data_IF_698540664029
#
_entry.id   IF_698540664029
#
_cell.length_a   1.000
_cell.length_b   1.000
_cell.length_c   1.000
_cell.angle_alpha   90.00
_cell.angle_beta   90.00
_cell.angle_gamma   90.00
#
_symmetry.space_group_name_H-M   'P 1'
#
loop_
_entity.id
_entity.type
_entity.pdbx_description
1 polymer ?
#
# COMPACT_ATOMS: atom_id res chain seq x y z
N UNK A 1 -26.21 -71.96 -29.49
CA UNK A 1 -26.79 -69.46 -29.98
C UNK A 1 -26.32 -69.33 -28.05
N UNK A 2 -24.80 -68.80 -28.69
CA UNK A 2 -24.48 -67.82 -27.23
C UNK A 2 -24.93 -66.96 -27.52
N UNK A 3 -25.67 -65.93 -26.32
CA UNK A 3 -25.88 -64.88 -26.13
C UNK A 3 -24.85 -63.76 -26.07
N UNK A 4 -25.12 -62.49 -26.98
CA UNK A 4 -23.86 -61.68 -27.49
C UNK A 4 -23.25 -60.95 -25.71
N UNK A 5 -22.37 -60.92 -24.94
CA UNK A 5 -21.97 -60.28 -24.11
C UNK A 5 -22.25 -58.67 -24.39
N UNK A 6 -22.87 -58.23 -23.75
CA UNK A 6 -22.97 -56.40 -23.77
C UNK A 6 -21.69 -56.01 -23.27
N UNK A 7 -21.03 -55.61 -23.93
CA UNK A 7 -19.74 -54.85 -23.36
C UNK A 7 -20.55 -53.68 -22.32
N UNK A 8 -19.87 -53.82 -21.01
CA UNK A 8 -19.90 -52.52 -20.23
C UNK A 8 -19.69 -51.33 -20.67
N UNK A 9 -20.52 -50.00 -21.34
CA UNK A 9 -20.45 -49.31 -22.24
C UNK A 9 -19.74 -48.06 -21.40
N UNK A 10 -18.64 -47.68 -21.55
CA UNK A 10 -18.17 -46.15 -20.72
C UNK A 10 -19.26 -45.64 -20.46
N UNK A 11 -19.82 -45.08 -19.00
CA UNK A 11 -20.82 -44.12 -18.88
C UNK A 11 -19.74 -42.72 -19.19
N UNK A 12 -20.75 -42.02 -20.02
CA UNK A 12 -20.16 -41.25 -21.00
C UNK A 12 -20.01 -39.60 -19.95
N UNK A 13 -18.71 -38.74 -19.59
CA UNK A 13 -19.17 -38.07 -18.60
C UNK A 13 -20.24 -37.43 -18.37
N UNK A 14 -21.06 -37.34 -19.21
CA UNK A 14 -22.33 -36.50 -19.47
C UNK A 14 -23.23 -37.03 -18.38
N UNK A 15 -23.06 -38.41 -18.23
CA UNK A 15 -24.03 -39.14 -17.68
C UNK A 15 -23.49 -39.67 -15.88
N UNK A 16 -21.87 -39.32 -16.02
CA UNK A 16 -21.37 -38.53 -14.76
C UNK A 16 -21.69 -37.57 -13.86
N UNK A 17 -21.71 -36.61 -15.01
CA UNK A 17 -21.96 -35.42 -14.25
C UNK A 17 -23.36 -35.35 -13.89
N UNK A 18 -24.31 -35.96 -14.36
CA UNK A 18 -26.16 -35.82 -13.99
C UNK A 18 -26.22 -36.61 -12.77
N UNK A 19 -25.37 -37.99 -12.49
CA UNK A 19 -25.62 -38.86 -11.22
C UNK A 19 -24.93 -37.61 -10.50
N UNK A 20 -23.77 -36.97 -10.63
CA UNK A 20 -23.24 -35.88 -9.52
C UNK A 20 -23.92 -34.74 -8.91
N UNK A 21 -24.92 -34.70 -10.10
CA UNK A 21 -25.83 -33.55 -9.70
C UNK A 21 -27.46 -33.88 -8.89
N UNK A 22 -27.16 -35.42 -9.39
CA UNK A 22 -28.53 -36.20 -8.74
C UNK A 22 -27.86 -35.94 -7.22
N UNK A 23 -26.76 -36.61 -6.88
CA UNK A 23 -26.12 -36.74 -5.67
C UNK A 23 -26.45 -35.85 -4.68
N UNK A 24 -26.13 -34.47 -5.51
CA UNK A 24 -26.25 -33.64 -4.39
C UNK A 24 -27.42 -33.62 -4.06
N UNK A 25 -28.57 -33.77 -4.63
CA UNK A 25 -29.91 -33.15 -3.77
C UNK A 25 -30.11 -34.26 -2.89
N UNK A 26 -29.95 -35.31 -2.78
CA UNK A 26 -30.16 -36.33 -1.66
C UNK A 26 -29.59 -35.83 -0.58
N UNK A 27 -28.72 -34.81 0.15
CA UNK A 27 -28.28 -35.14 1.27
C UNK A 27 -27.49 -33.33 0.93
N UNK A 28 -28.49 -32.11 1.52
CA UNK A 28 -28.09 -31.27 0.92
C UNK A 28 -27.64 -30.29 2.16
N UNK A 29 -27.22 -30.80 3.29
CA UNK A 29 -26.66 -29.99 4.20
C UNK A 29 -25.13 -30.29 4.24
N UNK A 30 -24.23 -31.71 3.75
CA UNK A 30 -22.83 -31.82 3.47
C UNK A 30 -22.44 -30.99 2.16
N UNK A 31 -23.51 -31.44 0.87
CA UNK A 31 -23.04 -30.32 -0.05
C UNK A 31 -23.06 -28.65 0.66
N UNK A 32 -24.11 -27.96 1.16
CA UNK A 32 -23.97 -26.39 1.86
C UNK A 32 -22.87 -27.02 2.96
N UNK A 33 -22.35 -27.83 3.45
CA UNK A 33 -20.93 -27.58 4.11
C UNK A 33 -19.83 -27.52 3.86
N UNK A 34 -19.85 -28.51 2.44
CA UNK A 34 -18.77 -28.13 2.03
C UNK A 34 -18.33 -27.34 0.98
N UNK A 35 -19.52 -26.55 0.21
CA UNK A 35 -19.81 -25.39 -0.49
C UNK A 35 -18.93 -24.41 0.83
N UNK A 36 -19.63 -23.77 1.55
CA UNK A 36 -19.61 -23.21 2.77
C UNK A 36 -17.94 -23.37 3.29
N UNK A 37 -17.10 -24.33 3.38
CA UNK A 37 -15.87 -24.29 3.02
C UNK A 37 -15.08 -23.70 2.03
N UNK A 38 -15.43 -23.73 0.91
CA UNK A 38 -14.60 -23.63 -0.36
C UNK A 38 -15.05 -22.19 -0.31
N UNK A 39 -16.44 -21.64 -0.22
CA UNK A 39 -16.59 -20.19 -0.39
C UNK A 39 -15.46 -19.54 0.79
N UNK A 40 -15.51 -19.86 1.47
CA UNK A 40 -15.08 -19.26 2.99
C UNK A 40 -13.72 -19.27 2.42
N UNK A 41 -12.50 -20.24 1.88
CA UNK A 41 -11.75 -20.00 1.35
C UNK A 41 -11.17 -19.30 0.29
N UNK A 42 -12.09 -19.34 -0.82
CA UNK A 42 -11.72 -18.85 -1.82
C UNK A 42 -12.37 -17.37 -1.51
N UNK A 43 -13.06 -17.07 -1.03
CA UNK A 43 -13.81 -15.71 -0.69
C UNK A 43 -12.92 -15.51 0.25
N UNK A 44 -12.06 -15.39 1.26
CA UNK A 44 -11.14 -15.15 1.68
C UNK A 44 -9.59 -14.76 1.53
N UNK A 45 -9.38 -15.55 0.12
CA UNK A 45 -7.75 -15.12 -1.00
C UNK A 45 -8.56 -14.24 -1.68
N UNK A 46 -9.54 -13.79 -2.14
CA UNK A 46 -10.35 -12.77 -3.07
C UNK A 46 -10.33 -11.39 -2.05
N UNK A 47 -10.98 -11.89 -0.73
CA UNK A 47 -10.53 -10.63 0.22
C UNK A 47 -9.65 -9.96 0.30
N UNK A 48 -8.43 -10.63 0.76
CA UNK A 48 -6.98 -10.54 1.11
C UNK A 48 -6.24 -9.68 0.27
N UNK A 49 -6.04 -10.35 -1.43
CA UNK A 49 -5.18 -10.40 -2.39
C UNK A 49 -7.06 -8.23 -3.02
N UNK A 50 -7.86 -8.70 -3.02
CA UNK A 50 -8.03 -7.54 -3.63
C UNK A 50 -8.11 -5.92 -2.72
N UNK A 51 -8.13 -6.47 -1.26
CA UNK A 51 -7.73 -5.47 -0.08
C UNK A 51 -6.92 -4.60 -0.39
N UNK A 52 -5.87 -5.86 -0.92
CA UNK A 52 -3.96 -5.72 -1.09
C UNK A 52 -3.85 -4.54 -2.05
N UNK A 53 -4.31 -4.78 -3.14
CA UNK A 53 -4.35 -4.24 -4.21
C UNK A 53 -4.91 -2.51 -4.33
N UNK A 54 -6.40 -2.39 -3.60
CA UNK A 54 -7.27 -1.48 -3.25
C UNK A 54 -6.41 -0.49 -2.55
N UNK A 55 -5.98 -0.85 -1.31
CA UNK A 55 -5.08 -0.11 -0.86
C UNK A 55 -3.42 0.28 -1.20
N UNK A 56 -2.88 -0.35 -1.48
CA UNK A 56 -1.92 -0.16 -2.19
C UNK A 56 -2.17 0.69 -3.78
N UNK A 57 -3.53 1.02 -4.29
CA UNK A 57 -3.64 1.86 -5.63
C UNK A 57 -4.03 3.12 -4.32
N UNK A 58 -4.57 3.44 -3.69
CA UNK A 58 -5.22 4.05 -2.78
C UNK A 58 -3.96 4.94 -2.36
N UNK A 59 -2.82 4.47 -1.46
CA UNK A 59 -1.80 4.54 -1.32
C UNK A 59 -0.95 5.56 -2.46
N UNK A 60 -1.10 5.09 -3.95
CA UNK A 60 0.07 5.64 -4.85
C UNK A 60 -1.08 6.77 -5.65
N UNK A 61 -2.43 6.22 -5.31
CA UNK A 61 -3.13 7.60 -5.99
C UNK A 61 -3.05 9.20 -5.50
N UNK A 62 -2.61 8.95 -4.12
CA UNK A 62 -2.73 9.84 -3.30
C UNK A 62 -0.86 10.52 -3.34
N UNK A 63 0.06 10.16 -4.21
CA UNK A 63 1.49 10.01 -4.13
C UNK A 63 1.34 10.90 -6.05
N UNK A 64 0.47 9.91 -6.83
CA UNK A 64 0.58 10.44 -8.27
C UNK A 64 -0.26 11.67 -8.09
N UNK A 65 -0.75 12.13 -7.42
CA UNK A 65 -1.32 13.72 -7.33
C UNK A 65 -0.41 15.06 -7.08
N UNK A 66 0.67 14.26 -6.27
CA UNK A 66 1.29 15.58 -5.58
C UNK A 66 2.64 14.93 -6.84
N UNK A 67 3.23 13.91 -7.34
CA UNK A 67 4.10 13.52 -7.98
C UNK A 67 3.88 14.17 -9.67
N UNK A 68 2.44 14.74 -9.92
CA UNK A 68 2.04 15.52 -11.29
C UNK A 68 2.49 16.68 -11.41
N UNK A 69 2.88 17.17 -10.02
CA UNK A 69 2.56 19.16 -9.62
C UNK A 69 3.88 18.96 -8.82
N UNK A 70 4.75 18.35 -8.77
CA UNK A 70 5.60 18.76 -8.04
C UNK A 70 7.26 17.99 -8.28
N UNK A 71 8.49 19.15 -8.19
CA UNK A 71 9.20 18.58 -8.63
C UNK A 71 10.80 19.21 -7.27
N UNK A 72 11.35 18.55 -6.95
CA UNK A 72 12.19 18.52 -6.05
C UNK A 72 13.51 18.48 -6.69
N UNK A 73 14.23 19.61 -6.78
CA UNK A 73 15.84 19.81 -6.60
C UNK A 73 16.82 19.92 -5.91
N UNK A 74 17.77 18.70 -5.74
CA UNK A 74 18.79 18.96 -4.54
C UNK A 74 20.39 19.03 -5.53
N UNK A 75 21.18 19.51 -4.30
CA UNK A 75 23.07 19.56 -4.90
C UNK A 75 22.86 17.44 -5.02
N UNK A 76 23.59 17.31 -6.01
CA UNK A 76 24.24 16.20 -6.50
C UNK A 76 24.82 15.45 -5.40
N UNK A 77 24.81 14.20 -4.93
CA UNK A 77 26.09 14.06 -4.24
C UNK A 77 26.87 13.00 -4.87
N UNK A 78 28.23 13.46 -4.28
CA UNK A 78 29.53 12.36 -4.93
C UNK A 78 30.05 11.52 -3.49
N UNK A 79 30.21 10.35 -3.81
CA UNK A 79 31.06 9.60 -2.26
C UNK A 79 32.51 10.23 -2.25
N UNK A 80 32.61 10.70 -1.14
CA UNK A 80 34.20 11.12 -0.66
C UNK A 80 35.27 9.96 -0.29
N UNK A 81 36.18 10.67 -0.37
CA UNK A 81 37.20 9.80 0.42
C UNK A 81 36.89 8.87 1.72
N UNK A 82 35.94 9.28 2.55
CA UNK A 82 35.88 9.23 3.85
C UNK A 82 34.83 8.16 3.53
N UNK A 83 33.83 7.82 2.59
CA UNK A 83 32.80 7.03 2.11
C UNK A 83 31.59 7.48 2.74
N UNK A 84 31.67 8.85 2.87
CA UNK A 84 30.36 9.71 2.91
C UNK A 84 29.42 10.32 1.69
N UNK A 85 28.23 10.42 1.78
CA UNK A 85 28.38 11.28 0.17
C UNK A 85 28.20 12.88 0.53
N UNK A 86 29.40 13.21 0.00
CA UNK A 86 28.90 14.95 -0.17
C UNK A 86 28.50 15.41 -1.14
N UNK A 87 27.58 16.70 -0.99
CA UNK A 87 26.97 17.62 -1.77
C UNK A 87 28.39 17.92 -2.80
N UNK A 88 28.00 17.73 -4.09
CA UNK A 88 28.50 18.68 -5.29
C UNK A 88 28.88 19.79 -5.33
N UNK A 89 27.42 20.23 -5.17
CA UNK A 89 27.14 21.95 -5.38
C UNK A 89 26.01 22.54 -4.06
N UNK A 90 26.42 23.77 -4.03
CA UNK A 90 25.29 24.71 -3.31
C UNK A 90 24.04 25.04 -4.05
N UNK A 91 22.99 25.14 -3.46
CA UNK A 91 21.70 25.62 -4.33
C UNK A 91 22.48 27.45 -4.14
N UNK A 92 21.81 28.12 -5.62
CA UNK A 92 22.13 29.16 -5.37
C UNK A 92 21.03 29.79 -4.74
N UNK A 93 21.69 31.24 -3.96
CA UNK A 93 20.37 31.82 -3.21
C UNK A 93 19.36 32.69 -3.76
N UNK A 94 19.09 32.70 -5.30
CA UNK A 94 18.61 32.76 -6.67
C UNK A 94 17.80 31.88 -6.81
N UNK A 95 17.88 31.00 -6.60
CA UNK A 95 17.22 29.97 -6.90
C UNK A 95 15.35 29.62 -6.84
N UNK A 96 15.23 30.39 -6.80
CA UNK A 96 13.60 30.52 -6.86
C UNK A 96 13.31 31.49 -7.55
N UNK A 97 14.17 32.03 -7.87
CA UNK A 97 13.83 33.54 -8.58
C UNK A 97 14.23 32.76 -10.39
N UNK A 98 15.45 31.86 -10.64
CA UNK A 98 15.78 31.16 -11.69
C UNK A 98 14.77 30.46 -12.05
N UNK A 99 14.22 29.45 -11.46
CA UNK A 99 13.19 28.32 -11.84
C UNK A 99 11.85 28.95 -11.81
N UNK A 100 11.41 30.41 -11.30
CA UNK A 100 10.34 31.14 -11.24
C UNK A 100 9.81 31.84 -13.27
N UNK A 101 11.15 31.74 -14.03
CA UNK A 101 11.39 31.90 -14.88
C UNK A 101 10.73 31.05 -16.00
N UNK A 102 10.72 29.70 -15.31
CA UNK A 102 10.83 28.86 -16.49
C UNK A 102 8.79 28.64 -16.92
N UNK A 103 8.58 28.18 -17.83
CA UNK A 103 7.42 27.69 -18.30
C UNK A 103 6.98 26.42 -17.44
N UNK A 104 5.45 26.81 -17.05
CA UNK A 104 4.62 25.56 -15.98
C UNK A 104 5.15 25.72 -14.90
N UNK A 105 5.99 26.57 -14.16
CA UNK A 105 6.60 26.86 -12.90
C UNK A 105 4.92 27.62 -12.37
N UNK A 106 4.56 27.71 -11.00
CA UNK A 106 3.66 28.17 -10.84
C UNK A 106 4.02 28.83 -9.10
N UNK A 107 4.79 28.09 -8.70
CA UNK A 107 5.57 28.12 -7.41
C UNK A 107 6.91 27.68 -7.13
N UNK A 108 7.74 28.26 -6.29
CA UNK A 108 8.91 27.58 -5.40
C UNK A 108 9.18 28.31 -4.54
N UNK A 109 9.58 27.18 -3.12
CA UNK A 109 10.54 27.62 -2.19
C UNK A 109 11.77 26.95 -1.84
N UNK A 110 12.53 27.43 -1.59
CA UNK A 110 13.60 26.62 -1.07
C UNK A 110 13.71 26.38 0.57
N UNK A 111 14.15 26.15 0.92
CA UNK A 111 14.04 24.98 2.39
C UNK A 111 15.55 24.26 2.67
N UNK A 112 15.97 25.01 3.88
CA UNK A 112 17.72 24.45 4.54
C UNK A 112 17.37 24.25 5.90
N UNK A 113 18.09 23.54 6.89
CA UNK A 113 18.22 23.51 7.91
C UNK A 113 19.56 24.25 8.58
N UNK A 114 19.00 24.91 9.97
CA UNK A 114 19.63 25.85 10.72
C UNK A 114 20.49 25.16 11.29
N UNK A 115 21.23 25.28 11.56
CA UNK A 115 22.68 24.49 12.86
C UNK A 115 22.40 25.66 13.73
N UNK A 116 22.20 25.17 14.90
CA UNK A 116 22.32 26.27 16.08
C UNK A 116 23.29 25.88 17.13
N UNK A 117 23.96 25.02 16.62
CA UNK A 117 25.54 25.14 17.22
C UNK A 117 25.67 24.72 18.52
N UNK A 118 24.38 23.32 18.85
CA UNK A 118 24.00 22.47 20.06
C UNK A 118 22.96 23.47 20.80
N UNK A 119 22.59 24.92 20.61
CA UNK A 119 21.72 25.48 21.32
C UNK A 119 20.75 25.14 20.85
N UNK A 120 19.00 25.29 21.68
CA UNK A 120 18.13 24.58 21.45
C UNK A 120 16.97 25.58 21.30
N UNK A 121 15.93 25.10 20.75
CA UNK A 121 14.60 25.98 20.64
C UNK A 121 13.83 26.10 21.63
N UNK A 122 13.61 27.08 22.19
CA UNK A 122 12.73 27.02 23.82
C UNK A 122 11.46 28.00 23.71
N UNK A 123 10.09 28.07 24.02
CA UNK A 123 9.20 29.04 24.02
C UNK A 123 9.36 30.10 25.34
N UNK A 124 10.47 30.07 26.51
CA UNK A 124 11.21 30.75 27.39
C UNK A 124 12.18 30.98 27.30
N UNK A 125 13.37 31.92 27.72
CA UNK A 125 14.79 31.97 27.48
C UNK A 125 15.06 31.60 28.86
N UNK A 126 14.95 30.35 29.44
CA UNK A 126 15.48 29.72 30.89
C UNK A 126 16.72 28.66 30.05
N UNK A 127 17.66 28.88 30.62
CA UNK A 127 18.82 27.44 30.61
C UNK A 127 18.97 26.91 31.77
N UNK A 128 18.01 25.75 31.59
CA UNK A 128 18.03 24.44 32.35
C UNK A 128 19.23 23.67 32.18
N UNK A 129 19.84 23.63 32.95
CA UNK A 129 21.22 22.61 32.65
C UNK A 129 20.59 21.16 33.34
N UNK A 130 19.64 20.69 33.92
CA UNK A 130 19.55 19.90 34.50
C UNK A 130 18.46 18.91 33.29
N UNK A 131 18.02 19.73 32.24
CA UNK A 131 16.34 19.14 31.39
C UNK A 131 17.07 18.24 30.50
N UNK A 132 16.46 17.24 30.66
CA UNK A 132 17.13 16.02 30.14
C UNK A 132 16.91 16.86 28.82
N UNK A 133 17.70 16.01 27.41
CA UNK A 133 18.22 16.49 26.05
C UNK A 133 17.09 15.93 25.21
N UNK A 134 15.77 16.59 25.38
CA UNK A 134 14.33 16.31 24.63
C UNK A 134 14.94 16.51 22.90
N UNK A 135 14.86 16.18 22.34
CA UNK A 135 14.66 16.29 20.67
C UNK A 135 13.58 17.71 20.46
N UNK A 136 14.01 18.57 21.27
CA UNK A 136 13.25 19.69 20.22
C UNK A 136 12.42 20.35 19.01
N UNK A 137 12.13 21.20 18.77
CA UNK A 137 12.21 21.22 17.11
C UNK A 137 13.05 22.22 16.13
N UNK A 138 13.17 21.82 14.65
CA UNK A 138 14.54 21.61 14.53
C UNK A 138 14.30 23.66 13.85
N UNK A 139 14.88 23.85 13.19
CA UNK A 139 15.07 25.07 12.99
C UNK A 139 15.00 25.16 10.99
N UNK A 140 14.50 25.75 10.20
CA UNK A 140 14.55 25.60 8.87
C UNK A 140 14.49 26.70 8.32
N UNK A 141 15.39 28.00 7.57
CA UNK A 141 15.64 28.72 6.98
C UNK A 141 14.93 28.53 5.71
N UNK A 142 13.79 29.58 5.23
CA UNK A 142 12.93 29.50 3.97
C UNK A 142 13.30 30.83 3.15
N UNK A 143 12.73 30.63 1.99
CA UNK A 143 12.65 31.61 0.64
C UNK A 143 11.86 30.87 -0.14
N UNK A 144 10.76 32.08 -0.62
CA UNK A 144 10.07 31.51 -1.52
C UNK A 144 8.58 31.58 -1.05
N UNK A 145 7.27 30.75 -1.82
CA UNK A 145 6.42 31.07 -1.29
C UNK A 145 5.88 29.41 -0.31
N UNK A 146 6.21 29.20 0.79
CA UNK A 146 6.08 28.30 1.08
C UNK A 146 4.61 27.73 1.67
N UNK A 147 3.36 28.35 1.33
CA UNK A 147 2.29 27.98 1.27
C UNK A 147 2.15 27.42 0.05
N UNK A 148 2.00 27.75 -0.92
CA UNK A 148 2.12 27.34 -2.28
C UNK A 148 2.70 26.28 -2.86
N UNK A 149 4.17 26.52 -2.43
CA UNK A 149 5.07 25.41 -2.61
C UNK A 149 4.60 24.29 -1.73
N UNK A 150 4.49 23.98 -0.70
CA UNK A 150 3.98 22.82 0.07
C UNK A 150 2.66 22.37 0.32
N UNK A 151 1.87 22.97 -0.04
CA UNK A 151 0.18 22.89 0.29
C UNK A 151 0.22 22.95 1.21
N UNK A 152 0.88 23.73 2.10
CA UNK A 152 0.36 23.81 3.76
C UNK A 152 -0.69 25.05 3.61
N UNK A 153 -1.09 24.70 4.93
CA UNK A 153 -2.65 25.50 5.22
C UNK A 153 -2.36 26.89 6.51
N UNK A 154 -2.48 28.19 6.43
CA UNK A 154 -1.83 28.89 7.65
C UNK A 154 -3.46 28.45 9.05
N UNK A 155 -3.26 27.83 10.02
CA UNK A 155 -3.85 27.52 11.09
C UNK A 155 -4.45 29.06 11.65
N UNK A 156 -3.23 29.48 12.08
CA UNK A 156 -3.35 31.24 12.44
C UNK A 156 -2.43 32.21 12.71
N UNK A 157 -2.35 33.12 12.01
CA UNK A 157 -1.69 34.31 11.78
C UNK A 157 -1.34 34.23 10.21
N UNK A 158 -0.20 34.46 9.91
CA UNK A 158 0.26 34.92 8.30
C UNK A 158 1.53 34.06 8.86
N UNK A 159 2.27 33.68 7.16
CA UNK A 159 3.54 33.89 7.10
C UNK A 159 4.37 35.13 6.84
N UNK A 160 5.98 34.82 7.15
CA UNK A 160 6.64 36.10 6.16
C UNK A 160 6.85 36.41 4.76
N UNK A 161 6.91 37.59 4.38
CA UNK A 161 6.76 38.05 3.33
C UNK A 161 8.23 38.92 2.88
N UNK A 162 8.42 39.30 1.38
CA UNK A 162 9.70 39.32 0.98
C UNK A 162 10.11 40.88 2.01
N UNK A 163 9.18 41.49 2.29
CA UNK A 163 9.79 42.62 3.31
C UNK A 163 10.31 42.09 4.71
N UNK A 164 10.05 41.50 5.40
CA UNK A 164 10.76 40.55 6.52
C UNK A 164 12.07 40.07 5.78
N UNK A 165 12.15 39.59 4.64
CA UNK A 165 13.26 39.18 4.22
C UNK A 165 14.79 40.05 3.95
N UNK A 166 14.13 41.00 3.27
CA UNK A 166 14.90 42.07 3.14
C UNK A 166 15.43 43.06 4.44
N UNK A 167 14.64 43.04 5.17
CA UNK A 167 14.62 43.75 6.50
C UNK A 167 15.94 42.68 7.72
N UNK A 168 15.88 41.59 7.45
CA UNK A 168 15.97 40.18 8.12
C UNK A 168 15.26 40.36 9.35
N UNK A 169 14.14 39.96 9.71
CA UNK A 169 13.18 40.50 10.06
C UNK A 169 13.31 39.36 11.21
N UNK A 170 13.23 38.99 12.57
CA UNK A 170 13.57 38.28 13.46
C UNK A 170 11.96 37.60 13.75
N UNK A 171 11.26 36.95 12.69
CA UNK A 171 10.06 36.46 12.62
C UNK A 171 10.55 35.04 12.27
N UNK A 172 8.96 34.23 12.72
CA UNK A 172 9.47 32.44 12.77
C UNK A 172 7.70 31.87 12.62
N UNK A 173 7.68 31.59 11.65
CA UNK A 173 6.74 31.12 11.33
C UNK A 173 6.81 29.23 11.69
N UNK A 174 5.74 28.51 12.75
CA UNK A 174 5.86 27.29 13.27
C UNK A 174 5.07 26.05 12.64
N UNK A 175 5.46 25.12 12.24
CA UNK A 175 4.89 23.97 12.28
C UNK A 175 3.98 23.65 13.30
N UNK A 176 2.90 23.13 12.70
CA UNK A 176 1.68 22.31 13.52
C UNK A 176 2.72 21.76 15.02
N UNK A 177 3.77 20.18 14.88
CA UNK A 177 4.18 20.09 15.65
C UNK A 177 5.28 20.89 16.73
N UNK A 178 5.52 21.57 15.98
CA UNK A 178 6.61 22.14 16.55
C UNK A 178 5.94 23.48 17.95
N UNK A 179 4.77 24.18 17.24
CA UNK A 179 3.65 24.35 17.79
C UNK A 179 3.02 24.18 19.03
N UNK A 180 2.93 22.89 19.01
CA UNK A 180 2.44 21.60 20.14
C UNK A 180 3.63 21.63 21.18
N UNK A 181 4.60 21.29 20.91
CA UNK A 181 6.26 21.16 21.27
C UNK A 181 6.38 22.32 22.26
N UNK A 182 6.16 23.54 21.57
CA UNK A 182 6.61 24.49 22.49
C UNK A 182 5.34 25.04 23.19
N UNK A 183 3.92 24.24 22.86
CA UNK A 183 3.18 25.12 23.83
C UNK A 183 2.37 26.43 23.36
N UNK A 184 2.86 26.27 22.19
CA UNK A 184 2.15 28.12 21.38
C UNK A 184 1.04 27.51 20.65
N UNK A 185 -0.47 27.77 20.94
CA UNK A 185 -1.62 27.74 20.27
C UNK A 185 -2.05 28.46 19.72
N UNK A 186 -1.48 29.74 19.89
CA UNK A 186 -2.17 31.19 18.72
C UNK A 186 -1.21 32.01 19.19
N UNK A 187 -1.35 32.98 18.12
CA UNK A 187 -0.08 34.21 17.85
C UNK A 187 -1.00 35.51 17.95
N UNK A 188 -1.99 35.82 18.02
CA UNK A 188 -2.35 36.92 19.01
C UNK A 188 -1.76 37.69 19.96
N UNK A 189 -1.28 37.16 21.01
CA UNK A 189 -0.72 37.64 21.60
C UNK A 189 1.42 37.73 21.29
N UNK A 190 1.46 37.83 19.89
CA UNK A 190 2.92 37.68 19.21
C UNK A 190 3.74 36.95 20.40
N UNK A 191 3.77 35.48 21.19
CA UNK A 191 4.64 34.81 21.22
C UNK A 191 5.97 34.52 20.64
N UNK A 192 6.70 35.24 21.80
CA UNK A 192 8.19 34.96 20.90
C UNK A 192 9.18 33.44 21.37
N UNK A 193 9.45 33.00 20.13
CA UNK A 193 10.69 31.54 20.40
C UNK A 193 11.80 31.97 20.63
N UNK A 194 12.62 31.11 21.16
CA UNK A 194 14.14 31.56 21.24
C UNK A 194 14.86 30.55 20.98
N UNK A 195 16.01 30.99 19.50
CA UNK A 195 16.63 30.17 19.18
C UNK A 195 18.01 30.42 19.62
N UNK A 196 18.53 29.69 20.94
CA UNK A 196 19.29 29.42 21.28
C UNK A 196 19.11 30.73 22.15
N UNK A 197 19.75 31.79 22.47
CA UNK A 197 19.22 32.81 23.32
C UNK A 197 18.15 34.28 22.53
N UNK A 198 18.35 33.92 20.92
CA UNK A 198 18.05 34.97 20.04
C UNK A 198 16.40 34.83 19.98
N UNK A 199 15.86 36.05 20.57
CA UNK A 199 14.21 36.00 20.59
C UNK A 199 13.84 36.08 19.25
N UNK A 200 12.63 35.19 18.54
CA UNK A 200 11.86 35.56 17.13
C UNK A 200 10.44 35.46 17.28
N UNK A 201 9.65 36.64 16.93
CA UNK A 201 8.69 36.67 17.11
C UNK A 201 7.72 35.64 16.20
N UNK A 202 6.58 34.92 16.55
CA UNK A 202 5.80 34.15 15.87
C UNK A 202 4.81 34.64 15.28
N UNK A 203 4.87 34.93 13.84
CA UNK A 203 3.75 35.07 13.17
C UNK A 203 2.75 34.43 12.70
N UNK A 204 2.99 33.36 12.85
CA UNK A 204 2.01 32.04 11.97
C UNK A 204 2.00 30.73 12.46
N UNK A 205 1.30 29.74 12.47
CA UNK A 205 1.28 28.74 12.59
C UNK A 205 0.44 28.07 11.33
N UNK A 206 1.62 26.75 10.66
CA UNK A 206 1.00 26.02 9.60
C UNK A 206 0.39 24.38 9.51
N UNK A 207 0.11 23.93 8.93
CA UNK A 207 -0.31 22.57 9.16
C UNK A 207 -1.12 22.14 7.49
N UNK A 208 -0.40 20.75 7.38
CA UNK A 208 -1.40 20.09 6.36
C UNK A 208 -0.36 20.02 5.48
N UNK A 209 1.49 19.90 5.28
CA UNK A 209 2.24 20.26 4.55
C UNK A 209 2.23 18.69 3.50
N UNK A 210 1.72 19.14 2.43
CA UNK A 210 1.85 17.55 1.60
C UNK A 210 2.86 17.13 0.95
N UNK A 211 4.17 18.38 0.78
CA UNK A 211 5.79 17.78 0.94
C UNK A 211 6.23 18.91 1.55
N UNK A 212 7.47 18.50 2.06
CA UNK A 212 8.39 18.55 3.16
C UNK A 212 8.07 18.46 4.56
N UNK A 213 7.25 17.88 4.95
CA UNK A 213 6.62 17.62 5.99
C UNK A 213 7.90 17.55 7.43
N UNK A 214 8.65 17.68 7.02
CA UNK A 214 9.96 17.84 8.18
C UNK A 214 9.24 19.22 8.87
N UNK A 215 8.87 20.01 7.83
CA UNK A 215 8.41 21.36 8.15
C UNK A 215 7.40 21.39 9.11
N UNK A 216 6.40 20.69 9.56
CA UNK A 216 5.77 20.22 10.70
C UNK A 216 5.77 20.31 12.17
N UNK A 217 7.44 20.19 12.00
CA UNK A 217 8.37 19.72 13.27
C UNK A 217 8.83 20.91 12.86
N UNK A 218 9.68 21.47 12.74
CA UNK A 218 10.09 23.10 12.70
C UNK A 218 9.60 24.34 12.78
N UNK A 219 10.93 25.28 13.53
CA UNK A 219 10.53 26.68 13.29
C UNK A 219 11.27 26.74 12.02
N UNK A 220 10.38 27.91 11.28
CA UNK A 220 10.50 28.68 10.07
C UNK A 220 11.10 29.88 10.07
N UNK A 221 12.02 29.82 9.46
CA UNK A 221 12.60 31.79 9.47
C UNK A 221 13.23 32.18 7.95
N UNK A 222 12.79 33.31 8.16
CA UNK A 222 13.75 34.05 6.48
C UNK A 222 14.68 33.54 6.53
N UNK A 223 15.65 33.43 5.76
CA UNK A 223 17.11 32.90 5.38
C UNK A 223 18.05 34.08 5.66
N UNK A 224 17.37 35.18 5.59
CA UNK A 224 18.30 36.60 5.66
C UNK A 224 18.36 36.54 7.37
N UNK A 225 17.57 36.56 8.05
CA UNK A 225 17.83 36.32 9.47
C UNK A 225 18.97 34.96 9.51
N UNK A 226 18.48 34.10 9.08
CA UNK A 226 19.24 33.16 9.71
C UNK A 226 20.74 33.07 9.19
N UNK A 227 21.02 33.42 7.98
CA UNK A 227 22.26 34.34 7.28
C UNK A 227 23.17 34.74 8.63
N UNK A 228 22.09 36.05 9.45
CA UNK A 228 22.81 36.87 9.70
C UNK A 228 23.18 36.45 11.31
N UNK A 229 22.16 35.61 11.78
CA UNK A 229 22.32 34.77 12.92
C UNK A 229 22.88 33.89 13.54
N UNK A 230 22.71 33.39 12.32
CA UNK A 230 23.55 31.86 12.53
C UNK A 230 24.45 31.14 11.63
N UNK A 231 24.91 32.10 10.52
CA UNK A 231 25.92 31.68 9.43
C UNK A 231 25.57 30.90 8.73
N UNK A 232 24.12 30.26 8.61
CA UNK A 232 23.53 29.84 7.38
C UNK A 232 24.09 30.07 6.16
N UNK A 233 24.52 28.79 5.62
CA UNK A 233 25.44 29.13 4.57
C UNK A 233 24.59 28.38 3.21
N UNK A 234 23.97 27.50 3.12
CA UNK A 234 23.42 26.99 1.97
C UNK A 234 21.95 25.86 1.94
N UNK A 235 21.17 25.85 1.49
CA UNK A 235 19.95 25.60 1.14
C UNK A 235 19.93 24.17 1.05
N UNK A 236 19.24 23.26 1.50
CA UNK A 236 19.11 22.13 1.20
C UNK A 236 18.15 21.33 -0.31
N UNK A 237 17.22 21.87 -0.30
CA UNK A 237 16.19 21.61 -1.14
C UNK A 237 15.56 22.92 -1.34
N UNK A 238 15.12 22.89 -3.08
CA UNK A 238 14.46 23.61 -3.16
C UNK A 238 13.15 22.93 -4.37
N UNK A 239 12.42 23.14 -3.57
CA UNK A 239 10.69 22.72 -4.09
C UNK A 239 10.10 23.33 -5.29
N UNK A 240 9.80 22.79 -5.85
CA UNK A 240 9.03 23.67 -7.31
C UNK A 240 7.13 22.92 -7.57
N UNK A 241 6.40 23.71 -8.04
CA UNK A 241 5.07 23.45 -7.70
C UNK A 241 4.97 23.85 -9.68
N UNK A 242 4.44 22.85 -10.11
CA UNK A 242 4.14 22.86 -11.63
C UNK A 242 2.58 22.72 -11.97
N UNK A 243 2.30 23.20 -13.16
CA UNK A 243 1.19 22.95 -13.63
C UNK A 243 1.47 21.47 -14.09
N UNK A 244 -0.10 20.87 -14.04
CA UNK A 244 -0.06 19.53 -14.47
C UNK A 244 0.27 19.16 -15.82
N UNK A 245 0.97 18.11 -15.71
CA UNK A 245 1.87 17.47 -16.77
C UNK A 245 2.78 18.94 -17.07
N UNK A 246 3.59 19.63 -16.71
CA UNK A 246 5.13 20.32 -16.63
C UNK A 246 5.84 19.85 -16.38
N UNK A 247 5.65 18.61 -14.88
CA UNK A 247 6.65 18.45 -13.92
C UNK A 247 7.63 17.57 -14.70
N UNK A 248 7.62 17.02 -15.44
CA UNK A 248 9.24 16.14 -15.94
C UNK A 248 9.90 17.08 -17.20
N UNK A 249 8.92 18.50 -17.69
CA UNK A 249 9.89 19.16 -18.33
C UNK A 249 10.87 19.96 -17.37
N UNK A 250 9.89 20.62 -16.42
CA UNK A 250 10.53 21.68 -15.19
C UNK A 250 11.61 20.66 -14.43
N UNK A 251 11.17 19.48 -14.11
CA UNK A 251 12.91 18.81 -13.97
C UNK A 251 13.64 18.45 -14.86
N UNK A 252 13.92 18.37 -16.35
CA UNK A 252 14.65 18.39 -17.13
C UNK A 252 15.44 19.80 -16.89
N UNK A 253 14.63 20.78 -16.94
CA UNK A 253 15.18 22.31 -17.39
C UNK A 253 15.87 22.78 -15.99
N UNK A 254 15.01 22.65 -14.61
CA UNK A 254 15.38 23.19 -13.38
C UNK A 254 17.35 23.11 -13.02
N UNK A 255 17.65 21.96 -13.58
CA UNK A 255 19.32 21.98 -12.89
C UNK A 255 20.14 22.99 -13.96
N UNK A 256 19.75 23.08 -15.68
CA UNK A 256 20.35 23.68 -16.12
C UNK A 256 19.74 25.43 -15.77
N UNK A 257 18.77 26.13 -15.51
CA UNK A 257 18.94 26.98 -14.94
C UNK A 257 19.32 27.49 -14.09
N UNK A 258 19.22 26.48 -13.04
CA UNK A 258 20.32 26.83 -11.57
C UNK A 258 21.92 27.02 -11.99
N UNK A 259 22.50 26.10 -12.32
CA UNK A 259 23.83 26.17 -13.34
C UNK A 259 23.97 25.58 -14.76
N UNK A 260 24.04 26.43 -15.77
CA UNK A 260 23.82 26.17 -17.26
C UNK A 260 25.03 25.90 -17.21
N UNK A 261 26.30 25.97 -16.59
CA UNK A 261 27.81 25.51 -16.82
C UNK A 261 28.14 23.97 -16.66
N UNK A 262 27.05 23.85 -15.10
CA UNK A 262 27.27 22.59 -14.98
C UNK A 262 25.93 21.90 -14.20
N UNK A 263 25.09 21.53 -15.17
CA UNK A 263 23.82 20.78 -14.83
C UNK A 263 23.50 19.69 -13.64
N UNK A 264 25.04 18.89 -14.36
CA UNK A 264 24.55 17.73 -13.08
C UNK A 264 25.01 17.83 -11.82
N UNK A 265 25.34 19.03 -11.46
CA UNK A 265 25.91 19.29 -10.30
C UNK A 265 24.21 19.29 -9.45
N UNK A 266 23.53 19.61 -9.67
CA UNK A 266 21.38 19.24 -8.80
C UNK A 266 21.07 17.85 -9.74
N UNK A 267 20.82 17.51 -8.80
CA UNK A 267 19.46 16.18 -9.44
C UNK A 267 17.95 16.94 -8.86
N UNK A 268 17.27 16.75 -9.90
CA UNK A 268 15.73 16.90 -10.13
C UNK A 268 15.06 15.95 -10.21
N UNK A 269 14.34 15.75 -8.72
CA UNK A 269 13.54 14.20 -8.89
C UNK A 269 11.86 15.17 -8.75
N UNK A 270 10.75 13.74 -9.72
CA UNK A 270 10.10 13.93 -9.19
C UNK A 270 9.47 12.76 -8.41
N UNK A 271 8.42 13.32 -7.35
CA UNK A 271 7.98 12.17 -6.94
C UNK A 271 7.36 11.09 -7.25
N UNK A 272 6.94 11.08 -8.67
CA UNK A 272 6.84 9.84 -9.28
C UNK A 272 8.75 8.85 -9.57
N UNK A 273 9.23 9.30 -9.24
CA UNK A 273 10.79 8.77 -9.28
C UNK A 273 10.60 7.89 -8.04
N UNK A 274 10.33 8.29 -6.58
CA UNK A 274 10.30 7.95 -5.58
C UNK A 274 9.34 6.81 -5.54
N UNK A 275 8.37 6.87 -6.33
CA UNK A 275 7.13 5.37 -6.73
C UNK A 275 7.72 4.00 -7.11
N UNK A 276 9.06 4.48 -7.32
CA UNK A 276 9.72 2.89 -8.10
C UNK A 276 9.96 2.24 -6.45
N UNK A 277 10.51 2.82 -5.41
CA UNK A 277 10.94 2.78 -4.32
C UNK A 277 9.34 2.01 -3.71
N UNK A 278 8.19 2.55 -3.87
CA UNK A 278 6.94 1.84 -3.53
C UNK A 278 6.53 0.70 -4.72
N UNK A 279 7.67 0.25 -5.42
CA UNK A 279 6.97 -1.10 -5.89
C UNK A 279 7.55 -2.28 -5.08
N UNK A 280 8.72 -2.14 -4.42
CA UNK A 280 8.91 -3.15 -3.66
C UNK A 280 8.26 -3.10 -2.29
N UNK A 281 7.59 -2.11 -1.93
CA UNK A 281 6.31 -2.37 -0.51
C UNK A 281 5.20 -2.75 -1.34
N UNK A 282 5.00 -2.58 -2.42
CA UNK A 282 3.81 -3.18 -3.22
C UNK A 282 4.22 -5.04 -3.26
N UNK A 283 5.28 -5.19 -3.61
CA UNK A 283 5.30 -6.62 -3.96
C UNK A 283 5.33 -7.46 -2.84
N UNK A 284 6.17 -6.75 -1.34
CA UNK A 284 5.92 -7.74 -0.38
C UNK A 284 4.83 -7.58 0.54
N UNK A 285 3.52 -6.66 0.22
CA UNK A 285 2.19 -6.69 1.17
C UNK A 285 1.54 -7.73 0.19
N UNK A 286 1.56 -7.75 -1.57
CA UNK A 286 1.34 -8.66 -2.51
C UNK A 286 1.62 -10.14 -1.70
N UNK A 287 2.74 -10.48 -1.69
CA UNK A 287 3.40 -11.74 -1.06
C UNK A 287 2.82 -12.03 0.17
N UNK A 288 2.53 -11.07 0.92
CA UNK A 288 2.15 -11.17 2.77
C UNK A 288 0.85 -11.87 2.57
N UNK A 289 -0.48 -10.96 1.74
CA UNK A 289 -1.70 -11.56 1.31
C UNK A 289 -1.59 -12.51 0.38
N UNK A 290 -0.88 -12.72 -0.42
CA UNK A 290 -0.48 -14.77 -0.81
C UNK A 290 -0.39 -15.52 -0.08
N UNK A 291 0.43 -15.54 1.03
CA UNK A 291 0.45 -16.23 2.45
C UNK A 291 -0.30 -15.96 2.95
N UNK A 292 -1.27 -15.28 3.18
CA UNK A 292 -2.51 -15.17 3.96
C UNK A 292 -3.39 -16.20 3.07
N UNK A 293 -3.77 -15.74 1.60
CA UNK A 293 -4.65 -16.33 1.57
C UNK A 293 -4.66 -17.85 1.06
N UNK A 294 -3.10 -18.32 1.14
CA UNK A 294 -2.69 -19.70 0.72
C UNK A 294 -2.88 -20.49 1.63
N UNK A 295 -2.34 -19.87 2.99
CA UNK A 295 -3.05 -20.35 4.20
C UNK A 295 -4.75 -20.37 4.68
N UNK A 296 -5.71 -19.54 4.00
CA UNK A 296 -6.93 -19.98 3.96
C UNK A 296 -7.15 -21.09 2.68
N UNK A 297 -6.69 -20.87 2.01
CA UNK A 297 -7.12 -21.95 1.03
C UNK A 297 -7.00 -23.35 0.99
N UNK A 298 -5.70 -23.67 1.72
CA UNK A 298 -5.20 -24.61 2.95
C UNK A 298 -5.87 -25.42 3.48
N UNK A 299 -6.90 -24.34 4.56
CA UNK A 299 -7.92 -24.29 5.42
C UNK A 299 -9.27 -25.49 4.62
N UNK A 300 -9.47 -24.62 3.55
CA UNK A 300 -10.69 -24.73 2.39
C UNK A 300 -10.39 -26.08 2.24
N UNK A 301 -9.40 -26.24 1.81
CA UNK A 301 -8.81 -27.65 1.54
C UNK A 301 -9.41 -28.60 1.96
N UNK A 302 -8.62 -28.60 3.37
CA UNK A 302 -8.69 -29.36 4.51
C UNK A 302 -10.43 -29.71 5.10
N UNK A 303 -10.90 -29.21 5.10
CA UNK A 303 -12.69 -28.77 5.05
C UNK A 303 -13.29 -29.61 4.19
N UNK A 304 -13.07 -29.93 2.54
CA UNK A 304 -13.58 -30.54 1.55
C UNK A 304 -13.11 -31.79 2.02
N UNK A 305 -11.80 -32.15 1.99
CA UNK A 305 -11.37 -33.27 2.54
C UNK A 305 -12.08 -33.93 3.36
N UNK A 306 -11.86 -33.27 4.83
CA UNK A 306 -12.83 -33.83 5.76
C UNK A 306 -14.39 -34.35 5.61
N UNK A 307 -15.19 -33.34 4.88
CA UNK A 307 -16.34 -33.91 5.08
C UNK A 307 -16.75 -34.80 3.86
N UNK A 308 -15.82 -34.65 2.85
CA UNK A 308 -15.39 -36.19 1.54
C UNK A 308 -15.36 -37.41 2.23
N UNK A 309 -14.55 -37.47 2.92
CA UNK A 309 -13.95 -38.59 3.85
C UNK A 309 -15.39 -39.74 4.46
N UNK A 310 -15.48 -38.38 5.31
CA UNK A 310 -17.22 -38.80 6.33
C UNK A 310 -18.17 -39.33 5.49
N UNK A 311 -18.36 -38.45 3.99
CA UNK A 311 -19.43 -39.19 3.64
C UNK A 311 -19.19 -40.06 2.87
N UNK A 312 -17.58 -40.65 2.54
CA UNK A 312 -17.23 -41.73 1.99
C UNK A 312 -17.40 -43.14 3.08
N UNK A 313 -17.29 -42.67 4.24
CA UNK A 313 -17.13 -43.89 5.26
C UNK A 313 -19.00 -44.28 5.35
N UNK A 314 -19.70 -43.19 5.65
CA UNK A 314 -21.14 -43.00 5.31
C UNK A 314 -22.08 -43.94 4.08
N UNK A 315 -21.13 -44.14 3.19
CA UNK A 315 -21.33 -44.61 1.75
C UNK A 315 -21.01 -45.92 1.45
N UNK A 316 -20.23 -46.21 2.63
CA UNK A 316 -19.24 -47.38 2.37
C UNK A 316 -20.21 -48.97 1.71
N UNK A 317 -21.28 -48.99 2.28
CA UNK A 317 -22.10 -50.05 1.60
C UNK A 317 -22.93 -49.89 0.20
N UNK A 318 -23.54 -48.48 0.04
CA UNK A 318 -23.48 -48.18 -1.56
C UNK A 318 -22.45 -48.65 -2.13
N UNK A 319 -21.03 -48.08 -1.88
CA UNK A 319 -20.17 -48.53 -2.91
C UNK A 319 -19.62 -49.68 -2.85
N UNK A 320 -19.62 -50.54 -1.67
CA UNK A 320 -19.44 -51.70 -2.02
C UNK A 320 -20.53 -52.76 -2.70
N UNK A 321 -21.42 -52.16 -2.49
CA UNK A 321 -22.60 -53.08 -3.74
C UNK A 321 -22.20 -52.06 -5.15
N UNK A 322 -21.84 -51.49 -5.06
CA UNK A 322 -22.01 -50.42 -6.99
C UNK A 322 -20.42 -52.04 -7.22
N UNK A 323 -19.37 -52.13 -6.57
CA UNK A 323 -18.26 -52.50 -6.83
C UNK A 323 -18.76 -54.37 -6.98
N UNK A 324 -19.51 -54.97 -5.87
CA UNK A 324 -20.06 -55.56 -6.32
C UNK A 324 -20.34 -56.49 -7.47
N UNK A 325 -21.59 -55.09 -8.28
CA UNK A 325 -22.38 -55.56 -9.50
C UNK A 325 -21.41 -54.78 -10.59
N UNK A 326 -20.02 -55.01 -10.48
CA UNK A 326 -18.53 -55.02 -11.72
C UNK A 326 -18.58 -53.22 -11.88
N UNK A 327 -18.50 -52.70 -11.00
CA UNK A 327 -18.13 -50.69 -10.89
C UNK A 327 -16.51 -51.21 -10.84
N UNK A 328 -15.68 -50.75 -11.79
CA UNK A 328 -14.42 -50.22 -11.68
C UNK A 328 -13.85 -49.59 -10.47
N UNK A 329 -12.08 -49.47 -9.71
CA UNK A 329 -12.14 -48.66 -8.82
C UNK A 329 -12.22 -46.83 -10.04
N UNK A 330 -11.57 -47.07 -10.75
CA UNK A 330 -11.68 -45.73 -11.97
C UNK A 330 -13.01 -44.96 -12.11
N UNK A 331 -13.73 -45.77 -11.78
CA UNK A 331 -15.37 -45.13 -12.05
C UNK A 331 -15.88 -44.54 -10.34
N UNK A 332 -15.53 -45.13 -9.41
CA UNK A 332 -15.74 -44.79 -8.05
C UNK A 332 -14.79 -43.44 -8.22
N UNK A 333 -13.61 -43.63 -8.27
CA UNK A 333 -12.49 -42.66 -8.36
C UNK A 333 -13.18 -41.34 -8.77
N UNK A 334 -13.20 -41.18 -10.10
CA UNK A 334 -13.82 -40.34 -11.00
C UNK A 334 -15.33 -39.69 -10.71
N UNK A 335 -16.26 -40.69 -10.04
CA UNK A 335 -17.35 -40.31 -9.81
C UNK A 335 -17.05 -39.09 -8.54
N UNK A 336 -16.36 -39.29 -7.39
CA UNK A 336 -15.81 -38.70 -6.09
C UNK A 336 -15.33 -36.80 -6.85
N UNK A 337 -14.24 -37.25 -7.65
CA UNK A 337 -13.93 -36.09 -8.21
C UNK A 337 -14.48 -35.05 -9.20
N UNK A 338 -15.23 -35.82 -9.48
CA UNK A 338 -16.40 -34.62 -10.13
C UNK A 338 -17.12 -34.31 -9.39
N UNK A 339 -17.59 -34.87 -8.11
CA UNK A 339 -18.51 -34.29 -7.48
C UNK A 339 -17.84 -33.28 -6.49
N UNK A 340 -16.07 -33.76 -5.92
CA UNK A 340 -15.44 -32.43 -5.43
C UNK A 340 -14.66 -31.50 -6.20
N UNK A 341 -14.77 -32.14 -7.84
CA UNK A 341 -14.62 -30.80 -8.86
C UNK A 341 -15.63 -29.75 -9.09
N UNK A 342 -16.90 -30.34 -9.19
CA UNK A 342 -18.04 -29.43 -9.83
C UNK A 342 -18.22 -28.37 -7.81
N UNK A 343 -18.26 -28.97 -6.99
CA UNK A 343 -18.54 -28.39 -5.66
C UNK A 343 -17.46 -27.17 -5.48
N UNK A 344 -16.32 -27.77 -5.47
CA UNK A 344 -15.05 -26.23 -5.54
C UNK A 344 -15.16 -25.50 -6.63
N UNK A 345 -15.94 -25.62 -7.99
CA UNK A 345 -15.73 -24.68 -9.03
C UNK A 345 -17.25 -23.40 -8.52
N UNK A 346 -18.07 -24.27 -7.98
CA UNK A 346 -19.12 -23.45 -7.39
C UNK A 346 -18.76 -22.62 -6.25
N UNK A 347 -18.18 -23.62 -5.48
CA UNK A 347 -18.17 -22.73 -4.19
C UNK A 347 -17.11 -21.58 -4.45
N UNK A 348 -16.06 -21.96 -5.66
CA UNK A 348 -15.05 -20.63 -5.91
C UNK A 348 -15.97 -19.52 -7.04
N UNK A 349 -16.63 -19.97 -7.34
CA UNK A 349 -17.70 -18.85 -8.36
C UNK A 349 -18.35 -17.81 -7.24
N UNK A 350 -18.95 -18.79 -6.21
CA UNK A 350 -19.72 -18.10 -5.34
C UNK A 350 -18.58 -17.27 -4.00
N UNK A 351 -17.49 -18.08 -3.86
CA UNK A 351 -16.51 -17.32 -2.83
C UNK A 351 -16.10 -15.97 -3.32
N UNK A 352 -15.39 -16.17 -5.23
CA UNK A 352 -15.14 -14.92 -5.71
C UNK A 352 -15.98 -13.65 -5.66
N UNK A 353 -17.36 -14.44 -5.87
CA UNK A 353 -18.43 -13.25 -5.62
C UNK A 353 -18.79 -12.77 -4.91
N UNK A 354 -19.08 -13.41 -3.72
CA UNK A 354 -19.05 -12.86 -2.71
C UNK A 354 -17.26 -11.89 -1.74
N UNK A 355 -16.45 -12.37 -2.21
CA UNK A 355 -15.62 -11.57 -1.54
C UNK A 355 -15.14 -10.31 -2.64
N UNK A 356 -15.46 -10.24 -4.14
CA UNK A 356 -16.02 -9.16 -4.50
C UNK A 356 -16.83 -7.92 -4.14
N UNK A 357 -17.84 -8.61 -3.48
CA UNK A 357 -18.97 -7.72 -3.42
C UNK A 357 -18.15 -7.34 -1.53
N UNK A 358 -17.72 -8.25 -0.80
CA UNK A 358 -16.91 -7.49 0.49
C UNK A 358 -16.12 -6.52 0.16
N UNK A 359 -14.85 -6.58 -1.07
CA UNK A 359 -14.04 -5.28 -1.66
C UNK A 359 -14.90 -4.55 -1.61
N UNK A 360 -15.80 -4.56 -2.64
CA UNK A 360 -17.33 -3.42 -2.79
C UNK A 360 -17.54 -2.38 -1.48
N UNK A 361 -17.82 -3.23 -0.78
CA UNK A 361 -18.93 -2.33 0.45
C UNK A 361 -17.29 -2.09 1.22
N UNK A 362 -16.48 -2.48 2.00
CA UNK A 362 -15.22 -1.83 2.30
C UNK A 362 -14.65 -0.52 1.52
N UNK A 363 -14.29 -0.85 0.13
CA UNK A 363 -14.03 0.38 -0.70
C UNK A 363 -15.25 1.47 -0.51
N UNK A 364 -16.49 1.22 -0.46
CA UNK A 364 -17.40 2.19 -0.31
C UNK A 364 -17.52 3.18 1.31
N UNK A 365 -17.31 2.01 2.18
CA UNK A 365 -17.00 2.89 3.45
C UNK A 365 -15.90 3.32 3.73
N UNK A 366 -15.25 3.00 3.37
CA UNK A 366 -13.77 3.99 3.55
C UNK A 366 -13.93 4.65 2.34
N UNK A 367 -14.62 5.17 1.67
CA UNK A 367 -14.31 6.41 0.37
C UNK A 367 -13.21 6.06 -0.47
N UNK A 368 -12.52 4.77 -0.38
CA UNK A 368 -11.54 4.56 -1.61
C UNK A 368 -12.24 3.70 -3.09
N UNK A 369 -11.45 3.74 -4.30
CA UNK A 369 -11.77 3.23 -5.45
C UNK A 369 -11.39 2.07 -5.43
N UNK A 370 -12.43 0.90 -5.64
CA UNK A 370 -11.91 -0.74 -5.45
C UNK A 370 -11.22 -0.77 -6.83
N UNK A 371 -10.48 -1.50 -7.00
CA UNK A 371 -9.23 -1.85 -8.04
C UNK A 371 -9.54 -3.21 -7.88
N UNK A 372 -10.04 -3.88 -9.01
CA UNK A 372 -10.05 -5.73 -8.86
C UNK A 372 -9.45 -5.62 -10.31
N UNK A 373 -8.67 -6.63 -10.03
CA UNK A 373 -8.21 -7.66 -11.45
C UNK A 373 -8.95 -8.40 -11.62
N UNK A 374 -9.42 -8.85 -13.20
CA UNK A 374 -10.23 -9.94 -13.88
C UNK A 374 -9.66 -11.12 -13.49
N UNK A 375 -8.49 -10.68 -13.96
CA UNK A 375 -7.67 -12.56 -13.72
C UNK A 375 -6.99 -12.89 -12.27
N UNK A 376 -7.17 -11.91 -11.51
CA UNK A 376 -7.29 -12.65 -10.10
C UNK A 376 -8.85 -13.07 -9.63
N UNK A 377 -10.20 -12.77 -10.06
CA UNK A 377 -11.05 -13.37 -10.11
C UNK A 377 -11.15 -14.49 -10.40
N UNK A 378 -10.94 -14.35 -11.85
CA UNK A 378 -10.96 -15.64 -13.12
C UNK A 378 -9.78 -16.81 -12.37
N UNK A 379 -8.48 -15.96 -11.90
CA UNK A 379 -7.58 -16.95 -10.94
C UNK A 379 -8.37 -17.83 -9.58
N UNK A 380 -9.25 -17.26 -9.40
CA UNK A 380 -9.93 -17.73 -7.87
C UNK A 380 -10.89 -18.62 -7.95
N UNK A 381 -11.45 -18.06 -9.18
CA UNK A 381 -13.09 -19.50 -9.63
C UNK A 381 -11.76 -20.92 -10.26
N UNK A 382 -10.76 -20.93 -10.80
CA UNK A 382 -9.98 -22.21 -11.34
C UNK A 382 -9.04 -22.56 -9.64
N UNK A 383 -8.95 -21.71 -8.86
CA UNK A 383 -8.13 -22.24 -8.18
C UNK A 383 -9.05 -23.43 -7.12
N UNK A 384 -10.38 -22.33 -7.01
CA UNK A 384 -11.56 -23.32 -6.09
C UNK A 384 -11.70 -24.83 -7.06
N UNK A 385 -11.91 -24.55 -8.25
CA UNK A 385 -11.76 -26.37 -9.24
C UNK A 385 -10.70 -27.06 -8.52
N UNK A 386 -9.48 -26.72 -8.60
CA UNK A 386 -8.50 -27.52 -8.70
C UNK A 386 -8.21 -27.84 -7.31
N UNK A 387 -9.13 -26.77 -6.20
CA UNK A 387 -8.64 -27.24 -4.71
C UNK A 387 -9.56 -28.32 -4.82
N UNK A 388 -11.41 -28.31 -5.16
CA UNK A 388 -11.85 -29.45 -4.93
C UNK A 388 -11.36 -30.61 -5.52
N UNK A 389 -10.45 -30.89 -6.67
CA UNK A 389 -10.13 -31.82 -7.29
C UNK A 389 -8.71 -32.49 -6.45
N UNK A 390 -8.07 -31.87 -5.96
CA UNK A 390 -6.96 -32.06 -5.12
C UNK A 390 -7.06 -32.41 -3.47
N UNK A 391 -8.35 -32.14 -3.12
CA UNK A 391 -8.44 -31.94 -1.63
C UNK A 391 -9.60 -33.11 -1.79
N UNK A 392 -10.47 -33.72 -2.73
CA UNK A 392 -11.21 -34.84 -2.80
C UNK A 392 -10.57 -36.11 -3.91
N UNK A 393 -9.18 -35.87 -3.74
CA UNK A 393 -8.46 -36.73 -4.44
C UNK A 393 -8.24 -37.73 -3.50
N UNK A 394 -7.55 -37.83 -2.38
CA UNK A 394 -7.28 -38.41 -1.00
C UNK A 394 -8.64 -39.56 -0.93
N UNK A 395 -9.87 -38.72 -0.98
CA UNK A 395 -11.14 -39.37 -0.69
C UNK A 395 -11.47 -40.23 -1.78
N UNK A 396 -11.23 -39.74 -2.69
CA UNK A 396 -11.85 -40.64 -3.62
C UNK A 396 -11.13 -42.09 -4.18
N UNK A 397 -9.62 -42.11 -3.70
CA UNK A 397 -8.75 -42.70 -3.66
C UNK A 397 -8.87 -44.00 -2.44
N UNK A 398 -9.47 -43.67 -1.66
CA UNK A 398 -10.03 -43.91 -0.30
C UNK A 398 -11.24 -45.09 -0.64
N UNK A 399 -12.23 -44.56 -1.02
CA UNK A 399 -13.55 -44.59 -1.81
C UNK A 399 -13.48 -46.00 -2.64
N UNK A 400 -12.34 -45.82 -3.79
CA UNK A 400 -12.23 -46.76 -4.87
C UNK A 400 -11.63 -48.18 -4.24
N UNK A 401 -10.64 -47.99 -3.22
CA UNK A 401 -10.30 -49.37 -2.43
C UNK A 401 -11.26 -50.03 -1.61
N UNK A 402 -12.42 -49.45 -1.13
CA UNK A 402 -13.15 -50.00 -0.38
C UNK A 402 -13.74 -51.82 -0.92
N UNK A 403 -13.66 -52.35 0.09
CA UNK A 403 -13.58 -53.93 -0.44
C UNK A 403 -15.45 -54.45 -0.44
N UNK A 404 -15.95 -54.79 -1.39
CA UNK A 404 -17.18 -55.23 -1.49
C UNK A 404 -18.04 -56.15 -0.14
N UNK A 405 -16.55 -56.77 -0.08
CA UNK A 405 -16.90 -58.06 1.06
C UNK A 405 -16.99 -57.36 2.30
N UNK A 406 -16.53 -56.40 3.06
CA UNK A 406 -16.54 -55.91 4.13
C UNK A 406 -17.72 -55.01 4.43
N UNK A 407 -18.20 -54.03 3.03
CA UNK A 407 -18.90 -53.31 2.85
C UNK A 407 -19.87 -53.98 3.19
N UNK A 408 -20.47 -55.14 3.06
CA UNK A 408 -21.84 -55.52 2.65
C UNK A 408 -21.82 -56.64 4.60
N UNK A 409 -20.87 -56.45 5.10
CA UNK A 409 -20.90 -56.83 6.23
C UNK A 409 -21.00 -56.04 7.49
N UNK A 410 -21.00 -54.99 7.32
CA UNK A 410 -21.02 -53.62 8.06
C UNK A 410 -22.11 -53.31 8.39
N UNK A 411 -23.26 -54.02 8.08
CA UNK A 411 -24.71 -54.07 8.13
C UNK A 411 -24.86 -54.53 9.29
#
# INVERSE_FOLDING_TARGET
MRPPRARPGRAGFAALVREAVVGVGMKPSRFLATLAATVIGIGSLVVAVGIGQTAAAQVTSRFDSVAATHVEVSAATSEGADGKDHAVATLPADSVDRVARLTGVEAAVQVGDVDLAGERVTAVDLDDPEAAPTTGPTVSAAVGDILAATGATVTTGRVFDAGHRERADRVAVLGAKAADALGITDVASAPAVFLGHLPYTVIGIVDGLAVQTALESAVIIPDTAARRDFGYAAPRVLEIVTAPGASSLVAHQAPIALAPSAPDSFDASTPADVTSLSGGVRGDLGTAFLIIGGITLLAGGAGIMGITLLSVAQRSSEIGLRRALGARRSDIAVQFLVETGLVGALGGMSGAALGVAAIVVVAAVSGWTPVLDPVVVAGAVLAGALLGLVAGGYPALRASRIEPAEALRAD
#
